data_IF_690182989111
#
_entry.id   IF_690182989111
#
_cell.length_a   1.000
_cell.length_b   1.000
_cell.length_c   1.000
_cell.angle_alpha   90.00
_cell.angle_beta   90.00
_cell.angle_gamma   90.00
#
_symmetry.space_group_name_H-M   'P 1'
#
loop_
_entity.id
_entity.type
_entity.pdbx_description
1 polymer ?
#
# COMPACT_ATOMS: atom_id res chain seq x y z
N UNK A 1 9.01 -19.47 32.57
CA UNK A 1 8.82 -17.94 31.91
C UNK A 1 8.57 -18.37 30.46
N UNK A 2 7.30 -17.54 30.48
CA UNK A 2 6.36 -17.75 28.58
C UNK A 2 6.87 -16.57 28.10
N UNK A 3 7.30 -16.50 26.76
CA UNK A 3 7.50 -15.16 26.27
C UNK A 3 5.83 -14.49 26.26
N UNK A 4 6.16 -13.39 26.87
CA UNK A 4 4.56 -12.45 26.49
C UNK A 4 4.08 -11.90 25.49
N UNK A 5 4.59 -12.54 24.46
CA UNK A 5 4.53 -11.92 22.75
C UNK A 5 3.86 -13.14 22.40
N UNK A 6 2.89 -14.01 21.95
CA UNK A 6 2.38 -15.22 21.78
C UNK A 6 2.98 -15.38 20.34
N UNK A 7 3.11 -16.55 19.76
CA UNK A 7 3.61 -16.84 18.71
C UNK A 7 2.42 -16.72 17.41
N UNK A 8 3.02 -15.90 15.93
CA UNK A 8 2.10 -15.80 14.80
C UNK A 8 0.85 -14.43 15.35
N UNK A 9 1.28 -13.78 15.07
CA UNK A 9 0.29 -12.26 14.78
C UNK A 9 1.05 -11.98 13.18
N UNK A 10 0.29 -12.14 12.00
CA UNK A 10 1.14 -12.02 10.61
C UNK A 10 0.79 -10.42 10.82
N UNK A 11 2.31 -9.77 11.18
CA UNK A 11 2.20 -8.27 11.58
C UNK A 11 1.66 -7.45 10.60
N UNK A 12 1.36 -7.88 9.33
CA UNK A 12 0.72 -7.07 8.34
C UNK A 12 -0.43 -6.38 7.98
N UNK A 13 -1.33 -7.25 8.51
CA UNK A 13 -2.99 -7.24 8.02
C UNK A 13 -3.19 -5.29 8.98
N UNK A 14 -2.54 -5.23 10.20
CA UNK A 14 -3.11 -4.31 10.51
C UNK A 14 -1.88 -2.78 9.99
N UNK A 15 -0.90 -3.04 9.22
CA UNK A 15 -0.25 -1.81 8.40
C UNK A 15 -0.84 -1.34 8.12
N UNK A 16 -1.43 0.13 8.12
CA UNK A 16 -1.92 1.02 7.30
C UNK A 16 -1.33 1.58 6.05
N UNK A 17 -1.98 1.47 4.88
CA UNK A 17 -1.61 1.27 3.53
C UNK A 17 -0.98 2.85 3.27
N UNK A 18 0.08 2.91 3.02
CA UNK A 18 0.55 4.58 2.93
C UNK A 18 0.58 4.80 1.16
N UNK A 19 0.19 5.81 0.71
CA UNK A 19 -0.04 6.45 -0.23
C UNK A 19 0.63 7.44 -1.17
N UNK A 20 1.61 7.38 -1.69
CA UNK A 20 2.18 8.98 -2.44
C UNK A 20 1.87 8.96 -3.79
N UNK A 21 1.21 10.32 -3.78
CA UNK A 21 1.19 10.70 -4.98
C UNK A 21 1.69 11.82 -5.20
N UNK A 22 1.59 11.90 -7.04
CA UNK A 22 1.90 13.21 -7.76
C UNK A 22 0.97 13.84 -8.70
N UNK A 23 0.37 15.05 -9.32
CA UNK A 23 -0.37 15.45 -10.39
C UNK A 23 -1.03 14.41 -11.46
N UNK A 24 -0.15 13.28 -11.79
CA UNK A 24 -0.29 12.25 -13.08
C UNK A 24 -1.61 11.43 -12.81
N UNK A 25 -2.27 11.38 -13.78
CA UNK A 25 -3.48 10.35 -13.81
C UNK A 25 -3.02 8.84 -13.45
N UNK A 26 -2.12 8.53 -13.32
CA UNK A 26 -1.76 7.53 -12.74
C UNK A 26 -1.68 7.13 -11.63
N UNK A 27 -1.39 8.47 -10.54
CA UNK A 27 -1.96 8.85 -9.11
C UNK A 27 -3.20 8.89 -8.74
N UNK A 28 -4.11 9.50 -9.77
CA UNK A 28 -5.87 9.46 -9.75
C UNK A 28 -6.55 7.91 -10.11
N UNK A 29 -5.79 7.45 -10.82
CA UNK A 29 -6.29 6.08 -10.93
C UNK A 29 -5.90 5.18 -9.76
N UNK A 30 -4.65 5.19 -9.16
CA UNK A 30 -4.67 4.45 -8.04
C UNK A 30 -5.32 4.55 -6.70
N UNK A 31 -5.59 6.22 -6.69
CA UNK A 31 -6.51 6.27 -5.89
C UNK A 31 -8.20 5.47 -5.66
N UNK A 32 -8.44 5.68 -7.36
CA UNK A 32 -9.73 4.65 -7.42
C UNK A 32 -9.94 3.14 -7.23
N UNK A 33 -8.74 2.43 -7.63
CA UNK A 33 -8.56 1.01 -7.79
C UNK A 33 -8.36 1.07 -5.96
N UNK A 34 -7.88 1.58 -5.25
CA UNK A 34 -7.83 1.34 -3.82
C UNK A 34 -9.42 1.51 -3.44
N UNK A 35 -9.77 2.76 -3.67
CA UNK A 35 -11.30 2.66 -3.20
C UNK A 35 -12.32 1.72 -3.94
N UNK A 36 -11.83 0.75 -4.92
CA UNK A 36 -12.91 -0.22 -5.46
C UNK A 36 -12.31 -1.33 -4.40
N UNK A 37 -11.17 -1.10 -4.07
CA UNK A 37 -11.00 -2.33 -3.30
C UNK A 37 -11.35 -2.19 -1.87
N UNK A 38 -12.56 -1.12 -1.51
CA UNK A 38 -12.16 -0.60 -0.02
C UNK A 38 -11.11 -0.82 0.93
N UNK A 39 -10.01 -0.20 0.19
CA UNK A 39 -8.48 0.05 0.94
C UNK A 39 -8.72 1.39 1.21
N UNK A 40 -8.89 2.03 2.54
CA UNK A 40 -8.64 3.41 3.25
C UNK A 40 -7.11 3.80 2.60
N UNK A 41 -6.18 4.06 1.88
CA UNK A 41 -4.85 4.79 2.00
C UNK A 41 -4.51 5.81 2.77
N UNK A 42 -3.85 6.22 3.57
CA UNK A 42 -2.96 7.63 4.11
C UNK A 42 -2.45 7.87 3.38
N UNK A 43 -2.96 9.12 2.83
CA UNK A 43 -1.93 9.80 1.49
C UNK A 43 -1.00 10.44 2.54
N UNK A 44 0.10 10.40 2.25
CA UNK A 44 1.25 11.09 2.32
C UNK A 44 2.24 12.07 1.30
N UNK A 45 2.62 13.41 1.91
CA UNK A 45 3.29 14.03 1.04
C UNK A 45 5.02 14.31 1.59
N UNK A 46 5.02 12.81 1.11
CA UNK A 46 6.25 12.82 1.63
C UNK A 46 7.82 13.12 0.40
N UNK A 47 9.10 13.77 0.15
CA UNK A 47 9.70 13.67 -0.30
C UNK A 47 10.54 12.46 -0.79
N UNK A 48 9.82 11.28 -1.53
CA UNK A 48 10.39 10.33 -2.04
C UNK A 48 11.14 10.82 -3.72
N UNK A 49 11.91 11.50 -3.74
CA UNK A 49 12.56 12.35 -4.88
C UNK A 49 13.04 10.88 -5.57
N UNK A 50 13.55 9.92 -5.01
CA UNK A 50 14.17 9.06 -5.66
C UNK A 50 13.01 7.75 -6.17
N UNK A 51 12.18 8.08 -5.85
CA UNK A 51 10.52 6.96 -6.13
C UNK A 51 9.73 7.52 -7.10
N UNK A 52 9.47 6.44 -8.16
CA UNK A 52 8.17 6.59 -9.17
C UNK A 52 6.83 6.64 -8.15
N UNK A 53 6.08 7.72 -8.70
CA UNK A 53 4.69 7.50 -8.07
C UNK A 53 3.67 7.22 -9.20
N UNK A 54 2.40 6.67 -8.68
CA UNK A 54 1.85 6.76 -7.73
C UNK A 54 3.12 5.61 -6.92
N UNK A 55 2.78 5.86 -5.92
CA UNK A 55 3.55 4.65 -4.79
C UNK A 55 2.86 4.39 -3.50
N UNK A 56 2.97 3.05 -3.12
CA UNK A 56 2.26 2.59 -2.13
C UNK A 56 3.17 1.80 -0.97
N UNK A 57 3.15 1.82 -0.09
CA UNK A 57 3.78 1.10 1.10
C UNK A 57 2.69 0.03 1.70
N UNK A 58 2.65 -1.15 2.24
CA UNK A 58 2.10 -1.85 2.74
C UNK A 58 2.87 -2.54 3.25
N UNK A 59 3.12 -2.68 4.97
CA UNK A 59 4.06 -3.58 5.91
C UNK A 59 5.83 -2.96 5.34
N UNK A 60 6.28 -4.32 4.52
CA UNK A 60 7.61 -4.23 4.10
C UNK A 60 7.69 -3.98 2.66
N UNK A 61 6.17 -4.22 2.19
CA UNK A 61 6.26 -3.72 0.73
C UNK A 61 5.88 -2.67 -0.04
N UNK A 62 7.05 -2.40 -1.03
CA UNK A 62 7.04 -0.95 -1.81
C UNK A 62 6.11 -1.39 -3.10
N UNK A 63 5.55 -0.49 -3.84
CA UNK A 63 4.73 -0.53 -5.19
C UNK A 63 4.75 0.57 -5.69
N UNK A 64 5.50 0.86 -6.74
CA UNK A 64 6.02 2.07 -7.92
C UNK A 64 5.23 1.61 -9.20
N UNK A 65 4.53 2.48 -9.27
CA UNK A 65 3.44 2.82 -10.51
C UNK A 65 1.95 2.29 -10.56
N UNK A 66 1.28 2.35 -11.10
CA UNK A 66 0.21 2.05 -11.29
C UNK A 66 -0.07 0.60 -11.44
N UNK A 67 0.74 0.05 -12.94
CA UNK A 67 0.75 -1.34 -12.96
C UNK A 67 1.66 -2.30 -11.43
N UNK A 68 1.93 -1.66 -10.89
CA UNK A 68 2.98 -2.59 -9.60
C UNK A 68 1.43 -2.70 -8.83
N UNK A 69 1.18 -1.43 -8.32
CA UNK A 69 -0.45 -1.22 -7.65
C UNK A 69 -1.56 -2.12 -8.08
N UNK A 70 -1.83 -2.40 -9.47
CA UNK A 70 -2.48 -3.34 -9.66
C UNK A 70 -2.08 -4.67 -9.59
N UNK A 71 -1.57 -4.86 -9.85
CA UNK A 71 -0.65 -6.99 -9.93
C UNK A 71 -0.82 -6.73 -8.08
N UNK A 72 -0.36 -6.04 -7.27
CA UNK A 72 -0.49 -6.22 -5.84
C UNK A 72 -1.91 -6.44 -5.92
N UNK A 73 -2.76 -5.46 -6.27
CA UNK A 73 -4.35 -5.43 -5.73
C UNK A 73 -4.72 -6.73 -6.17
N UNK A 74 -4.33 -7.28 -7.19
CA UNK A 74 -4.83 -8.79 -7.81
C UNK A 74 -4.26 -9.86 -7.10
N UNK A 75 -2.85 -9.98 -6.43
CA UNK A 75 -2.26 -10.90 -5.93
C UNK A 75 -2.52 -10.95 -4.60
N UNK A 76 -3.22 -9.98 -3.34
CA UNK A 76 -2.96 -9.89 -1.91
C UNK A 76 -4.27 -9.82 -1.53
N UNK A 77 -5.83 -9.47 -2.02
CA UNK A 77 -6.96 -9.67 -1.95
C UNK A 77 -7.12 -11.01 -2.07
N UNK A 78 -7.64 -11.87 -0.94
CA UNK A 78 -8.35 -13.10 -0.69
C UNK A 78 -9.83 -12.65 -1.19
N UNK A 79 -10.50 -13.68 -2.04
CA UNK A 79 -11.84 -13.50 -2.13
C UNK A 79 -12.73 -13.42 -0.30
#
# INVERSE_FOLDING_TARGET
MQSPWGKDIPLYKDYPVALYLDESEESKEAVRLLEEAKIVPVICDGDTELLRRPLLEWGIGVHQRLESIKNWLNSEIPD
#
